data_IF_235158518363
#
_entry.id   IF_235158518363
#
_cell.length_a   1.000
_cell.length_b   1.000
_cell.length_c   1.000
_cell.angle_alpha   90.00
_cell.angle_beta   90.00
_cell.angle_gamma   90.00
#
_symmetry.space_group_name_H-M   'P 1'
#
loop_
_entity.id
_entity.type
_entity.pdbx_description
1 polymer ?
#
# COMPACT_ATOMS: atom_id res chain seq x y z
N UNK A 1 30.07 -11.13 15.77
CA UNK A 1 28.95 -10.47 16.43
C UNK A 1 29.29 -8.87 17.54
N UNK A 2 29.94 -8.97 18.24
CA UNK A 2 30.74 -7.86 19.28
C UNK A 2 31.48 -6.83 17.83
N UNK A 3 32.07 -7.74 17.71
CA UNK A 3 33.13 -7.05 16.36
C UNK A 3 32.18 -6.38 15.44
N UNK A 4 30.58 -6.65 14.96
CA UNK A 4 29.94 -5.71 14.02
C UNK A 4 29.44 -4.90 15.12
N UNK A 5 28.73 -4.96 15.87
CA UNK A 5 28.48 -3.72 17.21
C UNK A 5 29.12 -2.65 17.06
N UNK A 6 30.53 -3.30 17.46
CA UNK A 6 31.92 -1.99 17.85
C UNK A 6 32.23 -1.51 16.29
N UNK A 7 32.21 -1.98 15.05
CA UNK A 7 31.93 -1.53 13.83
C UNK A 7 31.01 -0.78 13.55
N UNK A 8 29.88 -0.93 13.78
CA UNK A 8 28.33 -0.10 13.23
C UNK A 8 28.36 0.94 14.21
N UNK A 9 28.98 1.25 15.16
CA UNK A 9 28.83 2.54 16.50
C UNK A 9 29.90 2.92 16.87
N UNK A 10 31.20 3.90 15.99
CA UNK A 10 31.94 4.65 15.69
C UNK A 10 32.12 4.82 17.30
N UNK A 11 33.20 4.73 18.60
CA UNK A 11 33.52 5.27 19.65
C UNK A 11 32.35 4.85 20.99
N UNK A 12 31.66 3.43 20.50
CA UNK A 12 30.73 2.82 21.55
C UNK A 12 31.74 2.82 22.60
N UNK A 13 33.18 2.29 22.30
CA UNK A 13 34.06 1.70 23.43
C UNK A 13 34.54 2.80 24.62
N UNK A 14 35.00 4.07 23.44
CA UNK A 14 34.99 4.88 24.00
C UNK A 14 34.38 5.78 25.34
N UNK A 15 33.30 6.17 24.78
CA UNK A 15 32.16 6.69 24.97
C UNK A 15 31.86 5.79 26.55
N UNK A 16 31.31 4.46 26.61
CA UNK A 16 31.03 3.27 27.47
C UNK A 16 32.25 3.75 28.52
N UNK A 17 33.41 4.05 28.29
CA UNK A 17 34.45 4.14 30.00
C UNK A 17 34.33 4.87 29.83
N UNK A 18 34.46 6.37 29.10
CA UNK A 18 34.24 7.85 29.58
C UNK A 18 33.19 7.91 30.70
N UNK A 19 31.97 7.54 30.31
CA UNK A 19 30.33 7.72 30.66
C UNK A 19 30.75 6.41 32.17
N UNK A 20 31.11 5.59 32.00
CA UNK A 20 31.00 4.34 33.24
C UNK A 20 32.30 5.35 34.21
N UNK A 21 33.08 5.96 33.87
CA UNK A 21 34.67 6.44 35.04
C UNK A 21 33.84 7.58 35.72
N UNK A 22 32.78 8.10 34.51
CA UNK A 22 32.37 9.53 35.11
C UNK A 22 31.22 9.01 35.88
N UNK A 23 30.38 8.19 36.55
CA UNK A 23 29.30 8.13 36.88
C UNK A 23 29.94 6.90 38.24
N UNK A 24 30.44 5.73 38.00
CA UNK A 24 30.57 4.16 38.67
C UNK A 24 32.10 4.88 40.19
N UNK A 25 32.82 5.92 39.28
CA UNK A 25 34.17 6.50 40.16
C UNK A 25 33.45 7.05 41.48
N UNK A 26 32.65 7.83 40.82
CA UNK A 26 31.84 9.17 42.15
C UNK A 26 30.93 7.95 42.76
N UNK A 27 30.14 6.77 42.83
CA UNK A 27 29.06 5.93 43.16
C UNK A 27 29.89 5.14 44.08
N UNK A 28 31.14 5.19 44.14
CA UNK A 28 32.31 4.12 44.64
C UNK A 28 32.82 4.67 45.77
N UNK A 29 33.33 5.88 45.65
CA UNK A 29 33.78 6.97 46.49
C UNK A 29 32.76 7.29 47.83
N UNK A 30 31.33 7.51 47.40
CA UNK A 30 30.00 7.75 47.83
C UNK A 30 30.21 6.43 49.02
N UNK A 31 29.95 5.00 48.32
CA UNK A 31 29.99 3.82 48.96
C UNK A 31 30.41 3.75 49.91
N UNK A 32 32.04 3.98 49.63
CA UNK A 32 33.09 2.97 50.62
C UNK A 32 33.03 4.91 51.63
N UNK A 33 32.59 5.74 51.82
CA UNK A 33 32.77 7.07 52.44
C UNK A 33 31.75 6.87 53.54
N UNK A 34 30.16 6.19 52.94
CA UNK A 34 29.03 5.90 53.64
C UNK A 34 29.17 4.70 54.33
N UNK A 35 30.43 3.64 54.60
CA UNK A 35 30.48 2.28 55.20
C UNK A 35 29.64 1.25 54.31
N UNK A 36 29.67 1.34 53.28
CA UNK A 36 28.31 0.23 51.95
C UNK A 36 28.88 -0.13 51.39
N UNK A 37 28.90 -1.64 51.05
CA UNK A 37 29.49 -2.38 49.47
C UNK A 37 29.38 -1.78 48.63
N UNK A 38 30.29 -1.16 48.14
CA UNK A 38 30.66 -0.53 46.88
C UNK A 38 30.98 -1.34 45.54
N UNK A 39 31.54 -2.75 45.56
CA UNK A 39 31.34 -3.86 44.75
C UNK A 39 30.25 -3.82 43.35
N UNK A 40 29.23 -4.07 44.27
CA UNK A 40 27.88 -4.57 43.66
C UNK A 40 27.47 -3.35 43.34
N UNK A 41 27.59 -1.97 43.56
CA UNK A 41 27.04 -1.08 43.86
C UNK A 41 27.76 -0.48 42.10
N UNK A 42 29.22 -0.28 42.57
CA UNK A 42 29.96 -0.18 41.14
C UNK A 42 29.90 -0.51 39.90
N UNK A 43 29.67 -1.89 39.84
CA UNK A 43 29.71 -3.01 39.02
C UNK A 43 27.75 -2.53 38.12
N UNK A 44 26.88 -2.72 38.93
CA UNK A 44 25.28 -2.06 38.56
C UNK A 44 25.69 -0.95 37.88
N UNK A 45 26.22 0.37 38.37
CA UNK A 45 26.10 1.70 37.69
C UNK A 45 27.20 1.31 36.51
N UNK A 46 28.12 0.92 36.03
CA UNK A 46 28.72 0.64 35.06
C UNK A 46 28.01 0.18 34.54
N UNK A 47 27.34 -1.31 34.85
CA UNK A 47 26.17 -2.14 34.00
C UNK A 47 25.19 -1.16 33.00
N UNK A 48 24.36 -0.31 34.05
CA UNK A 48 23.25 0.50 33.55
C UNK A 48 23.64 1.86 32.57
N UNK A 49 24.69 2.36 32.80
CA UNK A 49 25.47 3.35 32.01
C UNK A 49 25.93 2.27 30.40
N UNK A 50 26.31 1.34 30.46
CA UNK A 50 26.24 0.38 29.52
C UNK A 50 24.61 -0.03 28.71
N UNK A 51 24.16 -0.08 28.97
CA UNK A 51 22.82 -0.39 28.69
C UNK A 51 22.66 0.92 27.41
N UNK A 52 22.38 2.10 28.78
CA UNK A 52 22.04 3.38 28.47
C UNK A 52 23.08 4.00 27.06
N UNK A 53 24.10 3.83 27.30
CA UNK A 53 24.96 4.00 25.92
C UNK A 53 24.78 2.97 24.66
N UNK A 54 25.09 1.91 25.33
CA UNK A 54 24.57 1.11 23.93
C UNK A 54 23.24 1.70 23.42
N UNK A 55 22.80 1.58 23.63
CA UNK A 55 20.73 1.61 23.23
C UNK A 55 20.86 3.43 22.55
N UNK A 56 21.48 4.61 23.49
CA UNK A 56 21.32 5.61 22.62
C UNK A 56 22.56 6.22 21.97
N UNK A 57 23.53 5.81 21.84
CA UNK A 57 25.01 5.98 20.96
C UNK A 57 24.32 6.15 19.44
N UNK A 58 24.85 7.06 18.54
CA UNK A 58 23.79 7.10 17.15
C UNK A 58 24.58 5.95 16.67
N UNK A 59 23.78 5.21 15.82
CA UNK A 59 24.08 4.20 14.37
C UNK A 59 23.86 4.60 13.12
N UNK A 60 23.87 4.50 12.19
CA UNK A 60 23.35 4.73 10.94
C UNK A 60 22.36 4.05 10.21
N UNK A 61 21.63 3.15 11.34
CA UNK A 61 20.27 2.66 10.40
C UNK A 61 19.34 2.79 11.42
N UNK A 62 17.98 3.38 11.21
CA UNK A 62 17.06 4.12 11.91
C UNK A 62 16.00 4.51 10.80
N UNK A 63 14.42 4.61 11.42
CA UNK A 63 13.39 5.34 11.00
C UNK A 63 13.43 7.26 11.20
N UNK A 64 12.64 7.38 10.41
CA UNK A 64 12.63 9.37 10.73
C UNK A 64 12.20 9.21 11.97
N UNK A 65 12.57 10.87 12.15
CA UNK A 65 11.94 11.02 13.58
C UNK A 65 10.37 11.30 13.92
N UNK A 66 9.97 10.76 14.90
CA UNK A 66 8.67 10.74 14.94
C UNK A 66 7.78 9.09 14.76
N UNK A 67 8.62 8.41 14.08
CA UNK A 67 8.12 7.23 14.07
C UNK A 67 8.50 6.04 14.83
N UNK A 68 7.86 5.07 15.22
CA UNK A 68 7.68 3.64 15.79
C UNK A 68 7.58 2.31 15.12
N UNK A 69 8.40 1.28 14.71
CA UNK A 69 7.98 0.03 14.75
C UNK A 69 7.06 -0.91 15.58
N UNK A 70 6.06 -0.82 15.12
CA UNK A 70 4.71 -1.80 15.89
C UNK A 70 4.36 -2.59 15.22
N UNK A 71 5.16 -3.52 14.63
CA UNK A 71 4.92 -4.52 13.66
C UNK A 71 5.18 -5.81 15.10
N UNK A 72 3.94 -6.85 14.58
CA UNK A 72 3.66 -7.83 15.96
C UNK A 72 5.26 -8.48 16.03
N UNK A 73 5.98 -8.48 17.26
CA UNK A 73 7.05 -9.26 18.06
C UNK A 73 7.00 -10.96 17.64
N UNK A 74 6.83 -11.25 16.29
CA UNK A 74 7.22 -12.65 15.84
C UNK A 74 7.99 -13.54 16.17
N UNK A 75 9.20 -12.40 15.93
CA UNK A 75 10.54 -13.11 16.11
C UNK A 75 11.39 -12.93 17.46
N UNK A 76 10.71 -12.64 18.27
CA UNK A 76 11.14 -12.22 20.13
C UNK A 76 12.56 -13.31 20.29
N UNK A 77 12.51 -14.01 20.19
CA UNK A 77 12.80 -15.37 20.87
C UNK A 77 14.13 -16.24 19.52
N UNK A 78 14.03 -15.98 18.20
CA UNK A 78 14.39 -16.54 16.80
C UNK A 78 15.48 -15.22 16.09
N UNK A 79 14.93 -14.20 16.54
CA UNK A 79 15.89 -12.73 16.03
C UNK A 79 17.24 -12.74 16.60
N UNK A 80 18.03 -12.32 16.23
CA UNK A 80 19.52 -12.28 16.85
C UNK A 80 19.72 -10.95 17.52
N UNK A 81 18.77 -9.93 17.03
CA UNK A 81 18.90 -8.98 17.59
C UNK A 81 17.56 -8.64 19.13
N UNK A 82 16.79 -9.35 18.95
CA UNK A 82 16.26 -9.51 20.23
C UNK A 82 16.60 -10.27 21.16
N UNK A 83 17.59 -11.43 20.87
CA UNK A 83 18.30 -12.25 21.91
C UNK A 83 19.35 -11.51 22.14
N UNK A 84 19.55 -10.61 21.79
CA UNK A 84 21.04 -9.92 22.16
C UNK A 84 20.22 -8.61 23.09
N UNK A 85 19.15 -8.09 23.17
CA UNK A 85 18.07 -7.27 23.72
C UNK A 85 17.35 -7.78 25.19
N UNK A 86 17.18 -9.16 25.07
CA UNK A 86 17.01 -10.05 26.17
C UNK A 86 18.41 -10.15 26.97
N UNK A 87 19.92 -10.20 26.59
CA UNK A 87 21.02 -10.66 26.75
C UNK A 87 21.51 -9.53 27.76
N UNK A 88 21.38 -8.16 27.18
CA UNK A 88 21.64 -6.99 27.46
C UNK A 88 20.88 -6.83 29.30
N UNK A 89 19.73 -7.17 29.15
CA UNK A 89 18.81 -6.74 30.30
C UNK A 89 18.93 -7.42 31.57
N UNK A 90 18.93 -8.86 31.23
CA UNK A 90 18.99 -9.68 32.22
C UNK A 90 20.06 -9.70 33.15
N UNK A 91 21.57 -9.06 33.03
CA UNK A 91 22.47 -9.52 33.74
C UNK A 91 21.92 -8.34 34.94
N UNK A 92 21.63 -6.95 34.08
CA UNK A 92 21.53 -5.37 35.02
C UNK A 92 20.45 -6.05 36.01
N UNK A 93 18.95 -6.60 35.44
CA UNK A 93 18.35 -6.92 36.32
C UNK A 93 18.84 -7.83 37.33
N UNK A 94 19.20 -8.95 37.49
CA UNK A 94 19.72 -9.67 37.81
C UNK A 94 20.70 -9.14 39.36
N UNK A 95 21.37 -8.34 39.01
CA UNK A 95 22.34 -7.40 40.03
C UNK A 95 21.82 -6.05 40.51
N UNK A 96 20.38 -6.06 40.07
CA UNK A 96 19.57 -5.07 40.86
C UNK A 96 18.74 -5.69 41.64
N UNK A 97 18.23 -6.75 41.38
CA UNK A 97 17.67 -7.72 42.31
C UNK A 97 18.61 -7.84 43.82
N UNK A 98 19.60 -8.66 43.18
CA UNK A 98 20.55 -9.01 44.27
C UNK A 98 21.20 -7.61 45.24
N UNK A 99 20.79 -6.58 45.18
CA UNK A 99 21.00 -5.05 45.51
C UNK A 99 20.04 -4.66 46.63
N UNK A 100 19.29 -5.10 45.70
CA UNK A 100 17.45 -4.36 46.46
C UNK A 100 16.57 -4.92 46.83
N UNK A 101 16.89 -6.52 46.59
CA UNK A 101 15.79 -7.67 46.94
C UNK A 101 14.75 -7.29 46.93
N UNK A 102 14.42 -6.41 45.54
CA UNK A 102 12.88 -6.51 45.09
C UNK A 102 12.51 -6.90 43.60
N UNK A 103 12.33 -7.89 43.29
CA UNK A 103 12.50 -8.74 41.56
C UNK A 103 11.19 -7.85 40.57
N UNK A 104 10.12 -7.36 41.49
CA UNK A 104 8.98 -7.21 41.07
C UNK A 104 9.19 -5.96 40.44
N UNK A 105 9.33 -4.62 41.51
CA UNK A 105 10.02 -3.45 41.12
C UNK A 105 11.11 -3.10 40.27
N UNK A 106 11.45 -4.21 40.50
CA UNK A 106 13.44 -4.20 39.42
C UNK A 106 12.94 -4.83 37.77
N UNK A 107 12.05 -5.80 37.63
CA UNK A 107 11.77 -6.32 36.40
C UNK A 107 10.53 -4.97 35.84
N UNK A 108 9.85 -4.49 36.44
CA UNK A 108 8.94 -3.26 36.13
C UNK A 108 9.96 -1.64 35.50
N UNK A 109 10.92 -2.08 36.72
CA UNK A 109 11.81 -0.42 36.43
C UNK A 109 12.53 -0.55 35.12
N UNK A 110 12.92 -1.61 34.48
CA UNK A 110 13.79 -1.50 33.89
C UNK A 110 13.01 -1.86 32.00
N UNK A 111 11.58 -2.51 32.60
CA UNK A 111 10.93 -1.71 31.01
C UNK A 111 10.25 -0.81 31.01
N UNK A 112 10.66 0.17 32.04
CA UNK A 112 9.67 1.52 31.66
C UNK A 112 11.29 2.25 30.91
N UNK A 113 12.65 1.91 32.05
CA UNK A 113 13.52 2.18 30.76
C UNK A 113 13.87 1.91 29.65
N UNK A 114 13.39 0.45 29.46
CA UNK A 114 13.04 0.45 28.03
C UNK A 114 12.14 0.97 27.54
N UNK A 115 11.12 1.70 27.58
CA UNK A 115 10.03 2.50 27.22
C UNK A 115 10.67 4.12 27.07
N UNK A 116 11.37 4.23 27.63
CA UNK A 116 11.72 5.58 27.29
C UNK A 116 13.07 5.71 27.29
N UNK A 117 13.83 4.65 26.52
CA UNK A 117 14.64 4.33 25.51
C UNK A 117 14.19 4.46 24.72
N UNK A 118 13.42 3.23 24.23
CA UNK A 118 12.32 3.77 22.65
C UNK A 118 11.51 4.87 22.52
N UNK A 119 10.90 5.53 23.38
CA UNK A 119 10.50 7.07 23.39
C UNK A 119 11.99 8.10 23.00
N UNK A 120 13.13 7.92 23.84
CA UNK A 120 13.92 9.04 23.04
C UNK A 120 13.85 8.16 21.81
N UNK A 121 14.54 6.86 21.04
CA UNK A 121 14.90 6.87 19.66
C UNK A 121 13.73 7.44 19.10
N UNK A 122 12.70 7.16 19.47
CA UNK A 122 11.23 8.06 18.00
C UNK A 122 11.70 9.22 18.19
N UNK A 123 12.28 10.22 19.49
CA UNK A 123 12.08 12.01 19.03
C UNK A 123 13.56 12.31 18.25
N UNK A 124 14.55 11.73 18.81
CA UNK A 124 15.90 11.70 18.33
C UNK A 124 16.28 10.90 17.08
N UNK A 125 16.64 11.56 16.47
CA UNK A 125 17.26 10.64 14.91
C UNK A 125 18.89 10.35 15.17
N UNK A 126 18.82 9.33 15.82
CA UNK A 126 20.33 8.49 16.62
C UNK A 126 20.49 7.29 15.30
N UNK A 127 19.23 7.36 14.53
CA UNK A 127 19.93 6.19 13.14
C UNK A 127 19.47 4.90 14.04
N UNK A 128 18.56 4.58 14.89
CA UNK A 128 17.99 3.90 15.23
C UNK A 128 16.89 3.66 15.65
N UNK A 129 15.97 2.77 14.96
CA UNK A 129 14.56 3.21 14.90
C UNK A 129 13.70 2.72 16.39
N UNK A 130 13.00 2.90 16.97
CA UNK A 130 11.80 2.58 17.85
C UNK A 130 11.30 1.41 17.48
N UNK A 131 11.21 0.51 18.19
CA UNK A 131 10.98 -0.93 17.93
C UNK A 131 10.20 -1.65 19.20
N UNK A 132 8.50 -2.14 19.24
CA UNK A 132 7.84 -3.11 19.85
C UNK A 132 8.58 -4.23 20.37
N UNK A 133 9.36 -4.45 18.91
CA UNK A 133 9.83 -5.82 19.28
C UNK A 133 11.19 -5.76 20.20
N UNK A 134 11.62 -4.75 20.23
CA UNK A 134 13.07 -4.51 20.94
C UNK A 134 12.55 -3.84 22.86
N UNK A 135 10.92 -3.39 22.63
CA UNK A 135 10.36 -3.65 24.02
C UNK A 135 9.84 -4.13 24.56
N UNK A 136 9.83 -5.41 23.83
CA UNK A 136 9.63 -6.54 24.69
C UNK A 136 10.58 -7.26 25.11
N UNK A 137 11.58 -7.41 23.80
CA UNK A 137 12.94 -8.42 24.20
C UNK A 137 13.59 -7.83 25.62
N UNK A 138 13.73 -6.76 25.86
CA UNK A 138 14.30 -5.87 26.92
C UNK A 138 13.36 -5.97 28.26
N UNK A 139 12.25 -6.15 27.84
CA UNK A 139 11.09 -6.35 29.14
C UNK A 139 11.54 -8.11 29.81
N UNK A 140 11.00 -8.55 28.68
CA UNK A 140 11.71 -10.02 28.27
C UNK A 140 12.81 -10.43 29.73
N UNK A 141 14.13 -9.46 29.17
CA UNK A 141 15.75 -10.15 29.92
C UNK A 141 15.68 -9.37 31.44
N UNK A 142 14.19 -7.76 31.10
CA UNK A 142 14.31 -7.72 32.99
C UNK A 142 13.76 -8.77 33.84
N UNK A 143 12.60 -9.66 32.69
CA UNK A 143 11.98 -10.33 33.51
C UNK A 143 12.72 -11.59 34.05
N UNK A 144 13.26 -12.23 33.12
CA UNK A 144 14.35 -13.30 33.29
C UNK A 144 15.11 -12.90 34.53
N UNK A 145 15.80 -12.01 34.29
CA UNK A 145 16.86 -11.30 35.11
C UNK A 145 16.50 -11.14 36.59
N UNK A 146 15.37 -10.66 37.14
CA UNK A 146 14.86 -10.10 37.76
C UNK A 146 14.46 -11.23 38.63
N UNK A 147 13.88 -12.76 38.38
CA UNK A 147 13.78 -14.11 38.32
C UNK A 147 14.60 -14.90 39.30
N UNK A 148 16.24 -14.99 38.15
CA UNK A 148 17.18 -15.56 38.49
C UNK A 148 17.84 -15.01 39.93
N UNK A 149 17.64 -13.34 39.60
CA UNK A 149 18.11 -12.66 41.10
C UNK A 149 17.38 -12.90 41.91
N UNK A 150 16.07 -13.56 42.00
CA UNK A 150 15.22 -13.71 43.16
C UNK A 150 15.63 -15.62 43.41
N UNK A 151 15.90 -16.44 42.40
CA UNK A 151 15.67 -17.67 43.17
C UNK A 151 17.04 -17.73 43.33
N UNK A 152 18.47 -16.72 42.84
CA UNK A 152 19.56 -17.00 43.73
C UNK A 152 19.55 -16.77 45.20
N UNK A 153 18.89 -15.47 45.47
CA UNK A 153 18.75 -15.21 46.87
C UNK A 153 17.95 -16.42 47.87
N UNK A 154 16.96 -16.73 46.95
CA UNK A 154 16.44 -17.91 47.33
C UNK A 154 17.31 -19.23 47.92
N UNK A 155 18.10 -19.37 46.80
CA UNK A 155 19.08 -20.71 47.12
C UNK A 155 19.97 -20.10 47.95
N UNK A 156 20.25 -19.06 48.24
CA UNK A 156 21.12 -18.34 49.32
C UNK A 156 20.66 -18.46 50.48
N UNK A 157 19.37 -18.58 50.79
CA UNK A 157 18.45 -18.54 52.19
C UNK A 157 18.25 -16.97 52.67
N UNK A 158 18.57 -15.78 51.80
CA UNK A 158 18.10 -14.64 51.89
C UNK A 158 16.58 -14.41 51.32
N UNK A 159 16.34 -13.74 52.34
CA UNK A 159 14.69 -13.60 52.37
C UNK A 159 14.65 -12.25 51.44
N UNK A 160 13.63 -12.08 51.00
CA UNK A 160 13.12 -11.13 50.01
C UNK A 160 12.63 -10.04 50.73
N UNK A 161 12.66 -8.54 50.45
CA UNK A 161 12.85 -7.41 51.29
C UNK A 161 10.86 -7.34 51.06
N UNK A 162 10.05 -7.33 51.85
CA UNK A 162 8.77 -7.71 52.08
C UNK A 162 8.02 -7.51 50.73
N UNK A 163 7.98 -9.08 50.77
CA UNK A 163 7.49 -8.91 49.13
C UNK A 163 6.05 -8.31 48.37
N UNK A 164 4.83 -8.79 49.23
CA UNK A 164 3.80 -8.06 49.02
C UNK A 164 3.86 -6.52 48.74
N UNK A 165 4.40 -5.90 49.54
CA UNK A 165 4.94 -4.36 49.31
C UNK A 165 5.81 -4.27 48.20
N UNK A 166 6.42 -5.19 47.64
CA UNK A 166 7.50 -5.05 46.44
C UNK A 166 6.24 -5.71 45.48
N UNK A 167 5.25 -5.92 45.12
CA UNK A 167 4.34 -6.50 44.09
C UNK A 167 3.93 -5.21 44.42
N UNK A 168 2.85 -4.78 45.36
CA UNK A 168 2.09 -3.43 44.90
C UNK A 168 2.90 -2.14 44.44
N UNK A 169 4.26 -2.05 44.99
CA UNK A 169 5.01 -0.99 44.48
C UNK A 169 4.93 -1.46 42.68
N UNK A 170 5.66 -2.32 42.64
CA UNK A 170 5.56 -2.74 40.93
C UNK A 170 4.44 -2.33 39.95
N UNK A 171 3.30 -3.43 40.51
CA UNK A 171 2.23 -2.60 40.00
C UNK A 171 1.56 -1.35 39.88
N UNK A 172 1.79 -0.39 40.83
CA UNK A 172 1.97 0.47 40.76
C UNK A 172 2.78 1.30 39.27
N UNK A 173 3.68 1.06 39.91
CA UNK A 173 4.58 1.39 39.13
C UNK A 173 4.33 1.35 37.40
N UNK A 174 4.56 -0.01 37.08
CA UNK A 174 3.90 -0.26 35.93
C UNK A 174 2.74 -0.26 35.04
N UNK A 175 1.59 0.69 36.36
CA UNK A 175 0.69 1.09 36.08
C UNK A 175 1.14 2.71 35.10
N UNK A 176 1.61 3.45 36.31
CA UNK A 176 2.31 4.76 35.67
C UNK A 176 2.79 4.75 34.73
N UNK A 177 3.80 4.41 34.60
CA UNK A 177 4.75 3.79 33.69
C UNK A 177 3.90 3.29 32.29
N UNK A 178 3.14 2.34 31.97
CA UNK A 178 2.09 2.61 30.90
C UNK A 178 1.49 3.46 30.08
N UNK A 179 0.78 4.16 31.90
CA UNK A 179 0.09 5.70 31.22
C UNK A 179 0.93 6.56 30.76
N UNK A 180 2.07 6.85 31.64
CA UNK A 180 2.82 7.75 30.80
C UNK A 180 3.37 7.98 29.75
N UNK A 181 3.70 6.51 29.53
CA UNK A 181 5.08 6.23 27.85
C UNK A 181 3.57 5.68 26.87
N UNK A 182 2.36 5.07 27.04
CA UNK A 182 1.29 4.47 26.50
C UNK A 182 0.74 5.79 25.95
N UNK A 183 0.40 6.87 26.59
CA UNK A 183 0.24 7.92 26.66
C UNK A 183 0.67 9.24 25.80
N UNK A 184 1.94 9.06 25.76
CA UNK A 184 2.95 9.95 24.96
C UNK A 184 3.54 9.39 23.32
N UNK A 185 3.79 8.04 23.58
CA UNK A 185 3.39 7.27 22.42
C UNK A 185 2.26 7.55 21.46
N UNK A 186 1.19 7.16 21.94
CA UNK A 186 -0.40 6.89 21.18
C UNK A 186 -0.51 8.57 20.89
N UNK A 187 -0.06 9.97 21.90
CA UNK A 187 -0.15 11.46 21.12
C UNK A 187 0.82 12.18 20.28
N UNK A 188 2.11 11.13 20.56
CA UNK A 188 3.52 12.20 19.53
C UNK A 188 4.13 11.07 18.61
N UNK A 189 3.97 9.54 18.90
CA UNK A 189 4.80 8.55 17.96
C UNK A 189 3.65 8.12 16.45
N UNK A 190 3.70 8.21 15.58
CA UNK A 190 3.81 7.36 14.50
C UNK A 190 3.52 5.98 14.23
N UNK A 191 2.78 5.66 14.77
CA UNK A 191 2.63 3.88 14.40
C UNK A 191 2.70 3.17 13.03
N UNK A 192 4.21 2.78 12.86
CA UNK A 192 4.22 2.18 11.40
C UNK A 192 4.26 0.18 11.39
N UNK A 193 4.40 -0.17 10.32
CA UNK A 193 4.31 -1.33 10.34
C UNK A 193 5.12 -1.21 9.32
N UNK A 194 6.84 -1.43 9.77
CA UNK A 194 7.55 -1.84 8.83
C UNK A 194 7.51 -2.83 7.60
N UNK A 195 7.06 -4.14 8.35
CA UNK A 195 6.31 -5.49 7.19
C UNK A 195 5.88 -5.30 6.17
N UNK A 196 4.72 -4.85 6.65
CA UNK A 196 3.45 -4.70 6.19
C UNK A 196 4.00 -3.59 4.66
N UNK A 197 4.73 -2.40 4.71
CA UNK A 197 5.20 -1.59 4.04
C UNK A 197 5.98 -1.94 2.95
N UNK A 198 6.78 -2.96 3.45
CA UNK A 198 7.82 -4.20 2.57
C UNK A 198 7.32 -4.97 1.58
N UNK A 199 6.18 -5.43 2.28
CA UNK A 199 5.45 -6.42 1.61
C UNK A 199 4.77 -5.50 0.26
N UNK A 200 4.06 -4.81 0.95
CA UNK A 200 3.09 -3.45 -0.08
C UNK A 200 3.59 -3.29 -1.71
N UNK A 201 5.21 -3.16 -0.84
CA UNK A 201 5.76 -2.71 -2.10
C UNK A 201 6.49 -3.95 -2.85
N UNK A 202 7.12 -4.87 -2.40
CA UNK A 202 7.49 -6.08 -2.76
C UNK A 202 6.31 -6.36 -4.01
N UNK A 203 4.87 -6.33 -3.71
CA UNK A 203 3.78 -6.90 -4.12
C UNK A 203 3.16 -5.46 -5.61
N UNK A 204 3.73 -4.47 -5.08
CA UNK A 204 3.49 -3.85 -6.39
C UNK A 204 4.50 -3.82 -7.47
N UNK A 205 5.77 -4.12 -7.28
CA UNK A 205 7.37 -3.71 -8.29
C UNK A 205 6.49 -5.18 -8.87
N UNK A 206 6.96 -6.80 -8.19
CA UNK A 206 6.13 -8.01 -8.49
C UNK A 206 4.81 -7.63 -9.55
N UNK A 207 4.02 -6.81 -9.55
CA UNK A 207 2.50 -6.81 -10.28
C UNK A 207 3.09 -6.04 -11.71
N UNK A 208 3.75 -4.99 -11.36
CA UNK A 208 4.18 -4.07 -12.37
C UNK A 208 5.04 -4.62 -13.45
N UNK A 209 6.05 -5.95 -12.96
CA UNK A 209 6.88 -6.56 -13.68
C UNK A 209 6.10 -7.73 -14.47
N UNK A 210 4.95 -8.16 -13.65
CA UNK A 210 3.97 -9.24 -14.44
C UNK A 210 3.09 -8.36 -15.54
N UNK A 211 2.78 -6.99 -15.21
CA UNK A 211 2.10 -5.75 -15.84
C UNK A 211 2.96 -5.46 -17.19
N UNK A 212 4.23 -5.51 -17.44
CA UNK A 212 4.96 -5.03 -18.53
C UNK A 212 4.99 -6.38 -19.54
N UNK A 213 5.10 -7.81 -19.13
CA UNK A 213 5.33 -8.56 -19.99
C UNK A 213 4.16 -9.17 -19.95
N UNK A 214 3.11 -8.62 -19.26
CA UNK A 214 1.85 -9.12 -20.56
C UNK A 214 1.34 -8.08 -21.37
N UNK A 215 1.56 -6.51 -21.02
CA UNK A 215 1.54 -5.65 -22.33
C UNK A 215 2.23 -6.15 -23.57
N UNK A 216 3.89 -6.51 -23.08
CA UNK A 216 4.95 -6.25 -24.51
C UNK A 216 4.03 -7.93 -24.96
N UNK A 217 3.31 -8.95 -24.15
CA UNK A 217 3.38 -10.14 -25.08
C UNK A 217 1.77 -9.74 -25.97
N UNK A 218 0.97 -8.79 -25.22
CA UNK A 218 -0.15 -8.29 -26.17
C UNK A 218 0.40 -7.75 -27.43
N UNK A 219 1.26 -6.79 -27.00
CA UNK A 219 1.74 -5.72 -28.16
C UNK A 219 2.63 -6.91 -29.66
N UNK A 220 2.94 -7.70 -29.14
CA UNK A 220 3.35 -8.80 -30.21
C UNK A 220 2.60 -9.44 -30.71
N UNK A 221 1.39 -9.54 -30.67
CA UNK A 221 0.31 -10.43 -30.92
C UNK A 221 -0.61 -9.42 -31.31
N UNK A 222 -0.88 -8.60 -31.28
CA UNK A 222 -1.70 -7.50 -32.27
C UNK A 222 -0.65 -6.76 -33.26
N UNK A 223 0.81 -6.27 -33.14
CA UNK A 223 1.07 -5.69 -34.27
C UNK A 223 2.09 -6.69 -35.21
N UNK A 224 2.68 -7.88 -34.53
CA UNK A 224 3.61 -9.22 -34.65
C UNK A 224 4.55 -9.36 -34.15
N UNK A 225 5.56 -10.47 -34.44
CA UNK A 225 6.24 -11.21 -33.76
C UNK A 225 7.31 -10.57 -33.82
N UNK A 226 7.96 -9.34 -34.31
CA UNK A 226 9.05 -8.65 -34.81
C UNK A 226 8.84 -7.24 -34.06
N UNK A 227 8.14 -6.98 -33.29
CA UNK A 227 7.16 -5.95 -32.50
C UNK A 227 8.33 -5.32 -31.08
N UNK A 228 9.15 -4.77 -31.15
CA UNK A 228 10.17 -4.23 -29.77
C UNK A 228 9.23 -3.19 -29.56
N UNK A 229 8.69 -3.56 -27.83
CA UNK A 229 8.37 -2.18 -26.86
C UNK A 229 9.68 -1.60 -27.04
N UNK A 230 9.67 -0.16 -26.74
CA UNK A 230 10.57 1.18 -26.43
C UNK A 230 10.71 1.40 -25.16
N UNK A 231 8.65 1.78 -24.87
CA UNK A 231 8.64 2.34 -23.29
C UNK A 231 7.26 1.44 -23.28
N UNK A 232 7.56 1.28 -21.43
CA UNK A 232 6.34 1.41 -21.21
C UNK A 232 6.09 2.21 -19.66
N UNK A 233 4.60 2.83 -19.56
CA UNK A 233 4.37 3.75 -18.50
C UNK A 233 3.27 3.14 -17.98
N UNK A 234 3.43 3.01 -16.41
CA UNK A 234 2.14 2.35 -15.66
C UNK A 234 1.28 3.46 -14.75
N UNK A 235 0.75 4.20 -14.92
CA UNK A 235 -0.45 4.54 -13.99
C UNK A 235 -0.96 3.99 -12.98
N UNK A 236 -1.39 4.39 -11.61
CA UNK A 236 -2.33 3.96 -10.43
C UNK A 236 -3.59 4.84 -10.78
N UNK A 237 -4.46 3.93 -11.08
CA UNK A 237 -5.96 4.60 -10.86
C UNK A 237 -7.00 3.78 -10.21
N UNK A 238 -7.24 4.25 -9.02
CA UNK A 238 -7.87 3.46 -7.92
C UNK A 238 -7.11 2.28 -7.65
N UNK A 239 -7.55 0.81 -7.80
CA UNK A 239 -7.49 0.01 -7.66
C UNK A 239 -6.54 -0.69 -8.62
N UNK A 240 -6.73 -0.29 -10.32
CA UNK A 240 -6.08 -1.26 -11.12
C UNK A 240 -5.35 -0.11 -11.52
N UNK A 241 -4.40 -0.44 -12.28
CA UNK A 241 -2.92 0.07 -13.05
C UNK A 241 -3.34 -0.08 -14.36
N UNK A 242 -3.39 1.34 -15.29
CA UNK A 242 -3.65 1.55 -16.53
C UNK A 242 -1.63 1.73 -17.05
N UNK A 243 -1.52 0.45 -17.84
CA UNK A 243 -0.60 0.21 -18.80
C UNK A 243 -0.47 0.54 -20.00
N UNK A 244 0.45 1.45 -20.62
CA UNK A 244 1.17 1.87 -21.92
C UNK A 244 1.69 1.74 -22.27
N UNK A 245 2.11 0.90 -23.72
CA UNK A 245 3.26 0.63 -23.95
C UNK A 245 3.83 1.44 -25.72
N UNK A 246 4.78 1.64 -25.53
CA UNK A 246 5.41 2.30 -26.96
C UNK A 246 5.90 1.63 -27.97
N UNK A 247 5.84 1.56 -28.86
CA UNK A 247 6.05 0.64 -29.84
C UNK A 247 6.91 0.70 -30.69
N UNK A 248 7.70 -0.02 -32.09
CA UNK A 248 8.31 0.42 -33.31
C UNK A 248 7.28 0.53 -34.33
N UNK A 249 5.73 -0.17 -33.66
CA UNK A 249 4.52 -0.15 -34.67
C UNK A 249 3.54 0.68 -34.13
N UNK A 250 3.75 1.17 -33.07
CA UNK A 250 2.53 2.11 -32.46
C UNK A 250 2.28 1.80 -31.10
N UNK A 251 1.36 2.44 -30.56
CA UNK A 251 0.79 2.48 -29.20
C UNK A 251 -0.02 1.31 -28.77
N UNK A 252 0.01 0.90 -27.22
CA UNK A 252 -1.42 -0.18 -26.99
C UNK A 252 -1.27 0.43 -25.37
N UNK A 253 -2.52 0.00 -24.99
CA UNK A 253 -2.93 0.64 -23.63
C UNK A 253 -3.98 -0.69 -22.66
N UNK A 254 -3.79 -0.36 -21.89
CA UNK A 254 -4.78 -1.65 -21.06
C UNK A 254 -4.27 -1.82 -19.43
N UNK A 255 -5.83 -2.80 -18.97
CA UNK A 255 -5.96 -2.60 -17.83
C UNK A 255 -5.59 -3.87 -16.79
N UNK A 256 -4.62 -3.73 -15.87
CA UNK A 256 -3.92 -4.74 -14.49
C UNK A 256 -5.31 -4.52 -13.54
N UNK A 257 -5.31 -5.43 -13.23
CA UNK A 257 -4.79 -7.42 -13.22
C UNK A 257 -5.69 -8.04 -14.40
N UNK A 258 -6.94 -7.26 -14.81
CA UNK A 258 -7.55 -8.05 -15.55
C UNK A 258 -7.50 -8.65 -17.18
N UNK A 259 -6.20 -8.09 -17.46
CA UNK A 259 -6.16 -8.16 -18.64
C UNK A 259 -6.95 -7.82 -20.07
N UNK A 260 -7.31 -6.50 -19.65
CA UNK A 260 -8.30 -5.69 -20.62
C UNK A 260 -7.77 -5.03 -21.43
N UNK A 261 -7.38 -4.96 -22.78
CA UNK A 261 -7.14 -3.91 -23.84
C UNK A 261 -8.18 -3.12 -23.67
N UNK A 262 -7.56 -1.72 -23.62
CA UNK A 262 -8.51 -0.42 -23.94
C UNK A 262 -7.91 -0.07 -25.68
N UNK A 263 -6.90 0.03 -25.78
CA UNK A 263 -6.61 0.60 -27.04
C UNK A 263 -5.31 0.26 -27.72
N UNK A 264 -5.66 0.07 -28.92
CA UNK A 264 -3.92 -0.03 -29.72
C UNK A 264 -3.88 0.85 -31.10
N UNK A 265 -3.16 2.00 -31.36
CA UNK A 265 -3.24 2.09 -32.78
C UNK A 265 -1.71 1.95 -33.79
N UNK A 266 -1.33 1.91 -35.00
CA UNK A 266 -0.55 1.73 -35.68
C UNK A 266 0.28 2.97 -35.40
N UNK A 267 1.88 3.09 -35.75
CA UNK A 267 2.24 3.99 -36.11
C UNK A 267 1.86 4.87 -37.87
N UNK A 268 1.59 3.55 -38.81
CA UNK A 268 0.99 3.86 -39.96
C UNK A 268 -0.50 3.47 -40.13
N UNK A 269 -1.14 4.63 -39.65
CA UNK A 269 -2.72 4.76 -39.94
C UNK A 269 -3.65 5.18 -41.03
N UNK A 270 -2.16 5.03 -42.32
CA UNK A 270 -2.99 5.31 -43.74
C UNK A 270 -3.46 4.17 -44.20
N UNK A 271 -4.69 4.60 -44.90
CA UNK A 271 -5.63 3.78 -45.14
C UNK A 271 -4.81 3.24 -46.48
N UNK A 272 -5.14 1.94 -47.07
CA UNK A 272 -4.96 1.17 -48.01
C UNK A 272 -5.44 1.16 -49.60
N UNK A 273 -4.95 1.54 -50.37
CA UNK A 273 -5.75 1.11 -51.90
C UNK A 273 -6.05 -0.47 -52.34
N UNK A 274 -7.53 -0.79 -51.68
CA UNK A 274 -7.86 -2.60 -51.30
C UNK A 274 -9.18 -2.19 -52.20
N UNK A 275 -9.31 -3.24 -51.88
CA UNK A 275 -10.81 -3.71 -52.93
C UNK A 275 -11.96 -4.90 -52.17
N UNK A 276 -11.41 -4.99 -50.90
CA UNK A 276 -12.62 -5.21 -49.91
C UNK A 276 -13.77 -4.48 -49.99
N UNK A 277 -14.92 -5.25 -50.44
CA UNK A 277 -16.42 -4.93 -49.82
C UNK A 277 -16.62 -5.08 -48.40
N UNK A 278 -17.57 -4.34 -48.00
CA UNK A 278 -17.71 -3.88 -46.72
C UNK A 278 -18.08 -5.17 -45.92
N UNK A 279 -18.30 -6.34 -46.58
CA UNK A 279 -18.94 -7.40 -46.10
C UNK A 279 -16.97 -8.15 -45.73
N UNK A 280 -16.46 -8.19 -46.62
CA UNK A 280 -14.87 -8.75 -46.14
C UNK A 280 -14.09 -7.96 -45.03
N UNK A 281 -14.55 -6.41 -45.07
CA UNK A 281 -14.04 -6.31 -44.05
C UNK A 281 -15.00 -6.28 -42.44
N UNK A 282 -16.13 -6.65 -42.67
CA UNK A 282 -16.12 -7.18 -41.26
C UNK A 282 -16.68 -8.57 -40.83
N UNK A 283 -15.85 -9.25 -42.14
CA UNK A 283 -15.42 -10.75 -41.62
C UNK A 283 -13.72 -10.64 -40.82
N UNK A 284 -12.77 -10.16 -41.52
CA UNK A 284 -11.48 -9.32 -41.06
C UNK A 284 -11.55 -8.95 -39.85
N UNK A 285 -12.69 -7.79 -39.41
CA UNK A 285 -12.99 -7.47 -37.99
C UNK A 285 -13.32 -8.40 -37.09
N UNK A 286 -14.67 -9.20 -37.63
CA UNK A 286 -14.96 -10.19 -36.94
C UNK A 286 -14.04 -11.23 -36.36
N UNK A 287 -13.00 -11.84 -37.19
CA UNK A 287 -11.96 -12.57 -36.54
C UNK A 287 -10.58 -11.73 -35.47
N UNK A 288 -9.98 -10.45 -36.07
CA UNK A 288 -9.93 -10.22 -35.02
C UNK A 288 -10.42 -10.06 -33.64
N UNK A 289 -11.44 -9.33 -33.65
CA UNK A 289 -12.49 -8.81 -32.43
C UNK A 289 -12.74 -10.31 -31.48
N UNK A 290 -12.82 -11.79 -32.16
CA UNK A 290 -13.40 -12.69 -31.65
C UNK A 290 -11.98 -12.96 -30.78
N UNK A 291 -10.76 -13.02 -31.74
CA UNK A 291 -9.48 -13.09 -31.02
C UNK A 291 -8.89 -12.50 -29.61
N UNK A 292 -9.23 -10.92 -29.87
CA UNK A 292 -8.97 -10.37 -28.83
C UNK A 292 -9.57 -9.97 -27.74
N UNK A 293 -11.04 -9.79 -28.07
CA UNK A 293 -11.89 -9.64 -27.26
C UNK A 293 -13.78 -10.63 -27.67
N UNK A 294 -13.26 -11.58 -27.56
CA UNK A 294 -14.57 -12.53 -27.01
C UNK A 294 -15.18 -11.96 -26.28
N UNK A 295 -15.33 -11.57 -24.99
CA UNK A 295 -16.30 -11.08 -24.44
C UNK A 295 -17.22 -9.82 -24.71
N UNK A 296 -16.28 -8.91 -25.75
CA UNK A 296 -17.13 -7.55 -26.05
C UNK A 296 -18.08 -8.07 -27.19
N UNK A 297 -17.49 -9.06 -28.34
CA UNK A 297 -18.32 -9.66 -29.36
C UNK A 297 -19.58 -10.16 -28.91
N UNK A 298 -19.51 -11.34 -27.90
CA UNK A 298 -20.64 -11.84 -27.69
C UNK A 298 -21.91 -11.10 -27.09
N UNK A 299 -22.91 -11.60 -28.33
CA UNK A 299 -24.20 -11.20 -27.98
C UNK A 299 -24.57 -9.30 -28.21
N UNK A 300 -22.98 -8.88 -28.98
CA UNK A 300 -23.06 -7.49 -29.70
C UNK A 300 -23.78 -7.59 -31.22
N UNK A 301 -24.11 -6.51 -31.44
CA UNK A 301 -24.96 -6.13 -32.70
C UNK A 301 -23.63 -5.32 -33.42
N UNK A 302 -23.28 -5.93 -34.73
CA UNK A 302 -22.26 -4.89 -35.55
C UNK A 302 -22.59 -3.52 -36.36
N UNK A 303 -21.67 -3.05 -36.46
CA UNK A 303 -22.35 -1.99 -37.32
C UNK A 303 -21.07 -1.38 -37.89
N UNK A 304 -21.29 -1.03 -39.27
CA UNK A 304 -20.24 -0.61 -40.29
C UNK A 304 -20.52 0.41 -40.97
N UNK A 305 -19.53 1.76 -40.34
CA UNK A 305 -19.34 2.73 -41.32
C UNK A 305 -18.10 3.23 -41.84
N UNK A 306 -18.07 3.55 -43.43
CA UNK A 306 -16.60 4.29 -43.94
C UNK A 306 -15.99 5.71 -42.83
N UNK A 307 -15.28 6.07 -43.10
CA UNK A 307 -14.75 6.98 -42.83
C UNK A 307 -13.24 7.40 -43.69
N UNK A 308 -13.29 8.69 -43.93
CA UNK A 308 -12.35 9.25 -45.41
C UNK A 308 -12.96 8.90 -46.29
N UNK A 309 -12.38 9.70 -47.24
CA UNK A 309 -13.18 9.80 -48.73
C UNK A 309 -11.80 9.09 -49.33
N UNK A 310 -12.21 8.69 -50.62
CA UNK A 310 -11.28 7.94 -52.36
C UNK A 310 -10.80 6.32 -51.60
N UNK A 311 -9.68 6.56 -52.41
CA UNK A 311 -9.48 4.91 -52.59
C UNK A 311 -8.96 4.31 -50.99
N UNK A 312 -8.36 4.86 -50.56
CA UNK A 312 -7.58 4.67 -48.94
C UNK A 312 -8.63 4.99 -48.04
N UNK A 313 -10.34 5.02 -48.22
CA UNK A 313 -10.38 5.23 -47.17
C UNK A 313 -10.47 4.01 -46.09
N UNK A 314 -10.97 4.02 -44.77
CA UNK A 314 -11.49 2.92 -44.18
C UNK A 314 -12.24 2.34 -43.37
N UNK A 315 -12.93 2.04 -42.58
CA UNK A 315 -13.96 1.27 -41.72
C UNK A 315 -14.11 1.27 -40.65
N UNK A 316 -14.73 1.88 -39.75
CA UNK A 316 -14.91 1.66 -38.14
C UNK A 316 -15.92 0.64 -38.13
N UNK A 317 -15.98 -0.41 -38.00
CA UNK A 317 -16.68 -1.60 -37.44
C UNK A 317 -16.89 -1.64 -35.95
N UNK A 318 -18.13 -1.23 -35.57
CA UNK A 318 -18.30 -1.17 -34.03
C UNK A 318 -19.18 -2.17 -33.65
N UNK A 319 -19.06 -2.81 -32.56
CA UNK A 319 -19.53 -4.33 -31.88
C UNK A 319 -20.38 -3.29 -30.65
N UNK A 320 -22.27 -3.59 -30.44
CA UNK A 320 -22.44 -2.79 -29.55
C UNK A 320 -23.75 -4.02 -28.79
N UNK A 321 -23.55 -3.71 -27.74
CA UNK A 321 -25.38 -4.57 -26.64
C UNK A 321 -26.10 -3.46 -26.51
N UNK A 322 -26.91 -4.42 -26.78
CA UNK A 322 -28.41 -3.87 -26.16
C UNK A 322 -29.46 -4.64 -25.55
N UNK A 323 -30.20 -4.06 -24.56
CA UNK A 323 -31.24 -4.69 -23.97
C UNK A 323 -32.23 -3.77 -24.00
N UNK A 324 -33.29 -4.73 -24.38
CA UNK A 324 -34.85 -4.09 -24.48
C UNK A 324 -34.19 -2.31 -25.03
N UNK A 325 -33.75 -2.39 -25.89
CA UNK A 325 -33.22 -1.31 -27.29
C UNK A 325 -32.29 0.16 -26.55
N UNK A 326 -32.14 -0.01 -24.98
CA UNK A 326 -31.06 0.63 -24.37
C UNK A 326 -29.69 0.20 -24.61
N UNK A 327 -28.72 1.19 -25.15
CA UNK A 327 -27.44 0.91 -25.57
C UNK A 327 -26.43 0.96 -24.51
N UNK A 328 -25.97 -0.55 -24.08
CA UNK A 328 -25.18 -0.90 -22.79
C UNK A 328 -23.99 -0.40 -22.81
N UNK A 329 -23.35 -0.21 -21.46
CA UNK A 329 -22.15 0.62 -21.75
C UNK A 329 -20.86 0.14 -22.56
N UNK A 330 -20.85 -1.17 -22.76
CA UNK A 330 -19.70 -1.86 -23.19
C UNK A 330 -19.47 -1.21 -24.64
N UNK A 331 -17.95 -0.69 -25.34
CA UNK A 331 -17.92 -0.18 -26.58
C UNK A 331 -17.09 -1.53 -26.93
N UNK A 332 -16.63 -1.53 -28.53
CA UNK A 332 -15.60 -1.93 -28.93
C UNK A 332 -15.50 -1.52 -30.53
N UNK A 333 -14.87 -0.85 -30.98
CA UNK A 333 -13.95 0.05 -32.28
C UNK A 333 -13.34 -0.33 -32.74
N UNK A 334 -13.37 -1.07 -33.89
CA UNK A 334 -11.75 -1.11 -34.69
C UNK A 334 -12.06 -0.38 -35.95
N UNK A 335 -10.87 -0.04 -36.26
CA UNK A 335 -10.73 1.32 -37.69
C UNK A 335 -9.78 -0.05 -38.57
N UNK A 336 -10.47 -0.66 -39.71
CA UNK A 336 -10.09 -1.33 -40.79
C UNK A 336 -9.90 -0.85 -41.90
N UNK A 337 -8.83 -0.91 -42.79
CA UNK A 337 -8.64 -0.50 -44.11
C UNK A 337 -9.70 -1.46 -45.27
N UNK A 338 -9.60 -1.60 -46.45
CA UNK A 338 -9.59 -1.55 -47.36
C UNK A 338 -9.32 -2.86 -47.43
N UNK A 339 -7.80 -3.37 -47.14
CA UNK A 339 -7.31 -4.47 -47.45
C UNK A 339 -7.72 -5.51 -46.31
N UNK A 340 -8.61 -5.27 -44.89
CA UNK A 340 -8.53 -5.93 -44.05
C UNK A 340 -7.69 -5.90 -42.92
N UNK A 341 -6.65 -4.63 -42.85
CA UNK A 341 -5.36 -4.30 -41.84
C UNK A 341 -6.58 -3.67 -40.81
N UNK A 342 -6.28 -3.98 -39.65
CA UNK A 342 -7.04 -3.07 -38.56
C UNK A 342 -5.74 -2.34 -38.37
N UNK A 343 -6.04 -1.17 -38.18
CA UNK A 343 -5.00 -0.22 -37.68
C UNK A 343 -5.12 0.78 -36.61
N UNK A 344 -6.11 0.37 -35.59
CA UNK A 344 -6.24 0.16 -34.53
C UNK A 344 -7.51 0.31 -34.13
N UNK A 345 -7.64 0.25 -32.54
CA UNK A 345 -9.03 0.61 -31.82
C UNK A 345 -9.33 0.84 -30.43
N UNK A 346 -10.57 0.90 -30.23
CA UNK A 346 -10.99 1.10 -28.70
C UNK A 346 -12.30 0.85 -28.14
N UNK A 347 -11.67 -0.13 -27.18
CA UNK A 347 -12.62 -1.07 -26.30
C UNK A 347 -12.48 -0.42 -25.07
N UNK A 348 -14.24 -0.47 -24.70
CA UNK A 348 -14.52 -0.28 -22.97
C UNK A 348 -15.46 -1.79 -22.47
N UNK A 349 -14.41 -2.56 -21.88
CA UNK A 349 -15.29 -3.52 -21.03
C UNK A 349 -15.67 -3.34 -20.09
N UNK A 350 -16.77 -3.48 -19.96
CA UNK A 350 -17.59 -3.25 -18.62
C UNK A 350 -19.03 -4.29 -18.64
N UNK A 351 -18.76 -4.69 -17.51
CA UNK A 351 -20.55 -5.90 -17.70
C UNK A 351 -21.54 -5.32 -17.69
N UNK A 352 -22.67 -6.09 -18.44
CA UNK A 352 -23.66 -5.78 -18.47
C UNK A 352 -24.54 -5.25 -16.97
N UNK A 353 -25.03 -3.63 -16.79
CA UNK A 353 -25.63 -3.60 -15.87
C UNK A 353 -27.23 -4.38 -15.58
N UNK A 354 -27.76 -4.55 -14.43
CA UNK A 354 -28.64 -4.72 -13.82
C UNK A 354 -29.15 -2.72 -14.41
N UNK A 355 -30.61 -2.91 -15.30
CA UNK A 355 -31.57 -1.63 -15.20
C UNK A 355 -32.98 -1.84 -14.99
N UNK A 356 -33.05 -0.32 -14.45
CA UNK A 356 -34.51 -0.67 -13.90
C UNK A 356 -35.35 -0.49 -15.82
N UNK A 357 -36.83 -0.69 -15.75
CA UNK A 357 -37.73 -0.74 -16.73
C UNK A 357 -37.25 0.64 -17.68
N UNK A 358 -37.75 0.54 -19.23
CA UNK A 358 -38.10 1.92 -19.56
C UNK A 358 -39.29 2.39 -19.35
N UNK A 359 -40.10 3.48 -18.87
CA UNK A 359 -41.29 3.85 -18.91
C UNK A 359 -41.24 4.78 -19.82
N UNK A 360 -40.52 5.75 -19.59
CA UNK A 360 -40.45 7.00 -20.82
C UNK A 360 -39.98 6.76 -22.44
N UNK A 361 -41.26 6.78 -23.32
CA UNK A 361 -41.21 6.55 -24.61
C UNK A 361 -40.04 7.49 -24.97
N UNK A 362 -39.36 7.58 -26.39
CA UNK A 362 -38.96 8.56 -27.43
C UNK A 362 -39.66 10.18 -27.28
N UNK A 363 -41.23 9.90 -27.40
CA UNK A 363 -41.81 10.56 -27.96
C UNK A 363 -42.29 11.87 -26.93
N UNK A 364 -42.01 11.34 -25.17
CA UNK A 364 -42.38 12.02 -24.10
C UNK A 364 -41.04 12.65 -23.53
N UNK A 365 -39.60 11.76 -23.82
CA UNK A 365 -38.22 12.31 -24.03
C UNK A 365 -38.39 13.70 -24.70
N UNK A 366 -38.62 13.66 -25.90
CA UNK A 366 -38.88 14.63 -26.63
C UNK A 366 -39.47 16.30 -26.36
N UNK A 367 -40.71 15.60 -25.84
CA UNK A 367 -41.47 16.76 -25.16
C UNK A 367 -40.81 17.52 -23.91
N UNK A 368 -40.15 16.26 -23.04
CA UNK A 368 -39.69 16.67 -21.63
C UNK A 368 -38.49 17.36 -22.29
N UNK A 369 -37.53 17.22 -23.41
CA UNK A 369 -36.19 18.49 -23.64
C UNK A 369 -36.82 19.67 -24.43
N UNK A 370 -38.08 19.62 -24.66
CA UNK A 370 -38.10 20.64 -25.80
C UNK A 370 -38.68 21.97 -24.70
N UNK A 371 -39.42 21.12 -23.59
CA UNK A 371 -40.52 21.91 -22.61
C UNK A 371 -39.35 22.62 -21.85
N UNK A 372 -37.73 22.00 -21.56
CA UNK A 372 -36.65 22.20 -20.67
C UNK A 372 -35.93 23.23 -21.57
N UNK A 373 -35.79 22.97 -22.82
CA UNK A 373 -34.97 24.01 -23.42
C UNK A 373 -35.74 25.40 -24.46
N UNK A 374 -36.67 24.78 -24.39
CA UNK A 374 -37.99 26.12 -25.99
C UNK A 374 -37.48 25.49 -27.11
N UNK A 375 -36.86 24.66 -27.38
CA UNK A 375 -36.05 24.17 -28.74
C UNK A 375 -36.37 23.34 -29.24
N UNK A 376 -36.51 23.32 -30.64
CA UNK A 376 -36.48 21.53 -30.96
C UNK A 376 -35.76 20.90 -30.95
N UNK A 377 -35.99 19.34 -30.85
CA UNK A 377 -35.57 18.45 -30.91
C UNK A 377 -35.05 17.22 -32.11
N UNK A 378 -33.64 17.05 -32.53
CA UNK A 378 -33.03 16.95 -33.84
C UNK A 378 -32.54 15.19 -33.54
N UNK A 379 -32.58 14.78 -32.46
CA UNK A 379 -31.56 13.45 -32.37
C UNK A 379 -31.90 12.68 -31.03
N UNK A 380 -31.81 11.60 -30.86
CA UNK A 380 -32.88 10.97 -29.26
C UNK A 380 -31.47 9.63 -29.66
N UNK A 381 -30.94 9.19 -28.37
CA UNK A 381 -30.14 7.95 -28.12
C UNK A 381 -30.78 7.34 -26.65
N UNK A 382 -30.98 6.04 -26.47
CA UNK A 382 -31.09 5.48 -25.45
C UNK A 382 -30.25 4.72 -25.04
N UNK A 383 -29.54 4.73 -23.83
CA UNK A 383 -27.95 4.10 -23.57
C UNK A 383 -28.24 3.95 -21.64
N UNK A 384 -27.34 2.93 -21.25
CA UNK A 384 -26.65 3.10 -20.18
C UNK A 384 -26.61 3.91 -19.75
N UNK A 385 -25.87 4.77 -18.48
CA UNK A 385 -25.04 6.22 -17.81
C UNK A 385 -24.96 5.55 -16.45
N UNK A 386 -24.11 6.29 -16.22
CA UNK A 386 -23.52 6.00 -14.36
C UNK A 386 -24.21 7.33 -13.67
N UNK A 387 -25.43 7.52 -13.11
CA UNK A 387 -26.04 8.87 -12.47
C UNK A 387 -25.38 8.16 -10.65
N UNK A 388 -24.86 9.09 -10.20
CA UNK A 388 -24.83 8.99 -8.87
C UNK A 388 -24.05 7.83 -8.61
N UNK A 389 -23.72 7.09 -9.06
CA UNK A 389 -22.70 5.44 -8.95
C UNK A 389 -23.85 4.63 -9.42
N UNK A 390 -25.02 4.69 -9.79
CA UNK A 390 -26.01 3.68 -10.59
C UNK A 390 -26.31 3.84 -11.81
N UNK A 391 -26.04 2.71 -12.32
CA UNK A 391 -26.67 2.57 -13.69
C UNK A 391 -27.99 2.69 -14.15
N UNK A 392 -28.08 3.52 -15.36
CA UNK A 392 -29.59 3.68 -15.31
C UNK A 392 -29.96 3.84 -16.79
N UNK A 393 -30.81 3.88 -17.40
CA UNK A 393 -31.49 3.65 -19.00
C UNK A 393 -31.59 5.51 -18.98
N UNK A 394 -30.84 6.02 -19.78
CA UNK A 394 -31.40 7.97 -20.39
C UNK A 394 -31.28 7.66 -21.79
N UNK A 395 -32.19 8.52 -21.67
CA UNK A 395 -32.03 9.30 -22.97
C UNK A 395 -31.32 10.73 -23.15
N UNK A 396 -30.51 10.53 -23.66
CA UNK A 396 -29.91 11.79 -24.12
C UNK A 396 -30.98 12.25 -25.84
N UNK A 397 -31.27 13.66 -25.34
CA UNK A 397 -31.84 14.36 -26.84
C UNK A 397 -31.10 15.47 -27.18
N UNK A 398 -30.93 15.45 -28.26
CA UNK A 398 -30.46 16.38 -28.89
C UNK A 398 -31.55 18.16 -29.21
N UNK A 399 -31.32 19.00 -28.31
CA UNK A 399 -32.26 20.05 -28.55
C UNK A 399 -31.42 21.37 -28.74
N UNK A 400 -31.25 21.71 -30.04
CA UNK A 400 -30.55 23.19 -30.27
C UNK A 400 -28.83 22.84 -30.86
N UNK A 401 -28.09 23.03 -29.38
CA UNK A 401 -26.88 22.65 -29.35
C UNK A 401 -26.34 22.20 -28.16
N UNK A 402 -26.87 21.66 -27.74
CA UNK A 402 -27.26 20.74 -26.09
C UNK A 402 -27.83 19.69 -25.92
N UNK A 403 -27.12 18.39 -25.45
CA UNK A 403 -27.61 17.21 -25.43
C UNK A 403 -28.61 17.23 -23.75
N UNK A 404 -29.79 16.84 -23.80
CA UNK A 404 -30.50 16.65 -22.77
C UNK A 404 -30.68 15.60 -22.35
N UNK A 405 -30.30 15.08 -21.49
CA UNK A 405 -30.28 14.09 -20.09
C UNK A 405 -31.85 13.62 -19.57
N UNK A 406 -32.30 12.69 -19.84
CA UNK A 406 -33.36 12.07 -19.10
C UNK A 406 -33.70 11.09 -18.53
N UNK A 407 -33.70 10.72 -17.66
CA UNK A 407 -34.28 9.06 -16.84
C UNK A 407 -35.13 8.47 -17.71
N UNK A 408 -34.82 7.48 -17.98
CA UNK A 408 -36.05 6.90 -18.69
C UNK A 408 -36.78 5.72 -17.92
N UNK A 409 -36.34 6.05 -17.00
CA UNK A 409 -37.03 5.00 -15.94
C UNK A 409 -38.17 6.22 -14.94
N UNK A 410 -37.77 7.24 -14.91
CA UNK A 410 -38.78 8.28 -14.10
C UNK A 410 -39.32 9.38 -15.15
N UNK A 411 -38.32 9.99 -15.82
CA UNK A 411 -39.03 11.18 -16.99
C UNK A 411 -37.85 12.46 -16.07
N UNK A 412 -37.28 12.22 -15.19
CA UNK A 412 -36.21 13.32 -14.50
C UNK A 412 -35.26 13.37 -15.63
N UNK A 413 -35.04 15.41 -15.73
CA UNK A 413 -34.27 15.69 -16.15
C UNK A 413 -32.81 15.44 -15.17
N UNK A 414 -31.89 15.23 -15.86
CA UNK A 414 -30.15 14.70 -15.60
C UNK A 414 -29.92 15.82 -15.11
N UNK A 415 -29.30 17.17 -14.29
CA UNK A 415 -28.67 17.97 -14.71
C UNK A 415 -27.20 17.71 -14.57
N UNK A 416 -26.19 18.75 -15.56
CA UNK A 416 -24.95 18.77 -15.63
C UNK A 416 -24.39 17.43 -16.37
N UNK A 417 -25.25 16.58 -17.33
CA UNK A 417 -24.67 16.18 -18.37
C UNK A 417 -24.04 16.69 -20.17
N UNK A 418 -23.44 17.85 -19.32
CA UNK A 418 -22.44 18.64 -20.90
C UNK A 418 -21.64 18.36 -21.07
#
# INVERSE_FOLDING_TARGET
MIEASIKAVPGLIVTFLILAALVAVPTALIAKARNKPWRLRTALTAYLVGIVTVTLLPGDAGLESGQCDTGMPAHLFTSTSSLLNIALFAPGAFLTVLQFKRPATVAVAFGCLSGAVELIQSFVNLGRSCSVTDLAANTTGAALGSLAGALWLHQRRQSLRKPVRDLLWGTSLALVGTVALGGVFHSRVDSVDIVAIDDQRKNFAESAIQADEWINTAAKGIYGSDTQVRETTTEKRGKRLKITAETNRGSIAGWWPEKDLESAWSSNTRGDEGSFSKKQVATAADKFARMWFPRNVAGSKQQIRSVGDGPTHAYVVAYRRYTDGVLLPMRLDLTVTTTGRVIGFTARAVDDPALPSVTVDEAKARDLAEQATGLPTDSTLLLAQQIKGEWRPVWLVGSGKRDVAIDAATGELIPGSD
#
